data_IF_769351231834
#
_entry.id   IF_769351231834
#
_cell.length_a   1.000
_cell.length_b   1.000
_cell.length_c   1.000
_cell.angle_alpha   90.00
_cell.angle_beta   90.00
_cell.angle_gamma   90.00
#
_symmetry.space_group_name_H-M   'P 1'
#
loop_
_entity.id
_entity.type
_entity.pdbx_description
1 polymer ?
#
# COMPACT_ATOMS: atom_id res chain seq x y z
N UNK A 1 8.09 -12.14 11.23
CA UNK A 1 9.22 -11.78 10.16
C UNK A 1 10.43 -11.41 10.45
N UNK A 2 11.76 -11.36 9.96
CA UNK A 2 12.13 -10.71 10.40
C UNK A 2 12.86 -9.29 9.48
N UNK A 3 13.53 -8.64 9.93
CA UNK A 3 13.85 -7.34 9.84
C UNK A 3 14.11 -7.26 8.12
N UNK A 4 15.25 -8.04 7.70
CA UNK A 4 15.44 -7.62 6.32
C UNK A 4 14.15 -8.43 5.02
N UNK A 5 13.40 -9.13 6.17
CA UNK A 5 11.93 -9.63 4.83
C UNK A 5 10.87 -8.35 4.70
N UNK A 6 10.62 -7.25 6.23
CA UNK A 6 10.05 -6.21 5.52
C UNK A 6 10.81 -5.68 5.17
N UNK A 7 12.01 -5.06 5.39
CA UNK A 7 12.72 -4.13 4.41
C UNK A 7 12.28 -4.77 2.70
N UNK A 8 12.23 -6.12 2.12
CA UNK A 8 12.42 -6.41 1.00
C UNK A 8 11.02 -5.92 0.39
N UNK A 9 10.01 -6.77 1.28
CA UNK A 9 8.56 -6.24 1.35
C UNK A 9 8.39 -4.96 1.01
N UNK A 10 8.74 -4.42 1.49
CA UNK A 10 8.43 -2.69 1.40
C UNK A 10 9.52 -1.71 0.46
N UNK A 11 10.12 -2.67 -0.20
CA UNK A 11 11.21 -2.14 -1.03
C UNK A 11 12.28 -1.07 -0.49
N UNK A 12 12.85 -1.13 1.06
CA UNK A 12 13.70 -0.35 1.50
C UNK A 12 14.55 -0.84 2.38
N UNK A 13 15.52 -0.12 2.73
CA UNK A 13 16.56 -0.72 3.57
C UNK A 13 16.37 -1.70 4.65
N UNK A 14 17.35 -2.21 5.43
CA UNK A 14 16.92 -2.72 6.70
C UNK A 14 17.27 -1.10 7.79
N UNK A 15 18.45 -0.65 7.42
CA UNK A 15 19.34 1.21 7.71
C UNK A 15 17.77 1.70 8.00
N UNK A 16 17.34 1.99 7.19
CA UNK A 16 15.55 2.70 6.54
C UNK A 16 14.67 2.49 7.85
N UNK A 17 13.97 1.09 7.47
CA UNK A 17 13.65 0.72 8.52
C UNK A 17 13.94 0.74 10.41
N UNK A 18 15.40 0.63 10.49
CA UNK A 18 16.07 1.06 12.28
C UNK A 18 15.76 2.48 12.40
N UNK A 19 16.02 3.15 10.99
CA UNK A 19 15.84 4.73 11.05
C UNK A 19 14.62 5.15 11.74
N UNK A 20 13.45 4.54 11.14
CA UNK A 20 11.92 5.10 11.48
C UNK A 20 11.81 4.47 12.86
N UNK A 21 12.27 3.53 13.26
CA UNK A 21 12.25 3.23 15.20
C UNK A 21 12.62 3.64 15.60
N UNK A 22 14.25 4.56 15.28
CA UNK A 22 14.94 5.70 15.53
C UNK A 22 13.70 6.97 16.19
N UNK A 23 13.20 7.00 15.17
CA UNK A 23 12.22 8.19 15.12
C UNK A 23 11.30 7.99 16.06
N UNK A 24 10.50 6.65 15.93
CA UNK A 24 9.13 6.33 16.74
C UNK A 24 8.23 6.06 15.91
N UNK A 25 8.52 6.03 14.75
CA UNK A 25 7.49 6.04 13.43
C UNK A 25 7.01 5.10 13.27
N UNK A 26 7.85 3.95 13.31
CA UNK A 26 7.39 2.47 13.71
C UNK A 26 7.70 1.56 14.96
N UNK A 27 6.58 1.59 15.03
CA UNK A 27 6.77 0.49 16.24
C UNK A 27 7.93 -0.54 16.54
N UNK A 28 8.47 -0.53 17.63
CA UNK A 28 9.76 -1.78 17.84
C UNK A 28 9.01 -3.23 17.95
N UNK A 29 9.21 -4.00 17.05
CA UNK A 29 8.04 -5.24 17.43
C UNK A 29 8.78 -6.11 18.81
N UNK A 30 8.03 -6.67 19.35
CA UNK A 30 8.18 -7.82 20.45
C UNK A 30 9.36 -8.94 19.90
N UNK A 31 10.41 -8.92 20.41
CA UNK A 31 11.64 -10.15 20.28
C UNK A 31 10.98 -11.72 20.89
N UNK A 32 11.01 -12.35 19.74
CA UNK A 32 10.60 -14.03 19.80
C UNK A 32 11.56 -14.91 19.06
N UNK A 33 12.48 -15.47 20.26
CA UNK A 33 13.58 -16.45 20.10
C UNK A 33 14.38 -15.76 20.00
N UNK A 34 14.62 -14.25 20.76
CA UNK A 34 15.97 -13.59 20.43
C UNK A 34 16.09 -12.49 18.92
N UNK A 35 14.95 -12.77 18.53
CA UNK A 35 14.79 -12.07 17.30
C UNK A 35 13.50 -11.10 17.04
N UNK A 36 13.58 -9.60 16.27
CA UNK A 36 12.10 -9.26 16.24
C UNK A 36 11.19 -9.29 15.40
N UNK A 37 10.09 -9.93 15.92
CA UNK A 37 9.35 -10.19 15.29
C UNK A 37 8.28 -9.63 14.44
N UNK A 38 8.96 -9.15 13.04
CA UNK A 38 7.49 -8.13 12.74
C UNK A 38 6.27 -9.10 12.24
N UNK A 39 5.19 -7.95 12.01
CA UNK A 39 4.44 -8.69 11.46
C UNK A 39 3.36 -7.79 10.52
N UNK A 40 1.88 -7.83 10.15
CA UNK A 40 1.46 -7.50 9.01
C UNK A 40 1.27 -5.60 9.04
N UNK A 41 1.17 -5.51 10.30
CA UNK A 41 1.03 -4.29 10.86
C UNK A 41 1.73 -3.59 10.71
N UNK A 42 3.06 -4.07 11.14
CA UNK A 42 4.52 -3.13 10.84
C UNK A 42 4.78 -3.34 9.61
N UNK A 43 4.41 -3.62 8.18
CA UNK A 43 4.63 -3.40 6.77
C UNK A 43 3.64 -2.95 6.49
N UNK A 44 2.34 -2.99 6.69
CA UNK A 44 1.11 -1.89 6.26
C UNK A 44 1.99 -0.12 7.17
N UNK A 45 2.37 -0.40 8.09
CA UNK A 45 2.40 1.10 8.80
C UNK A 45 3.54 1.29 8.20
N UNK A 46 5.09 0.54 7.81
CA UNK A 46 6.02 0.97 7.12
C UNK A 46 5.66 1.71 5.30
N UNK A 47 4.95 0.53 4.55
CA UNK A 47 4.13 1.24 3.32
C UNK A 47 3.61 2.77 3.95
N UNK A 48 2.52 2.96 4.51
CA UNK A 48 1.63 3.85 5.08
C UNK A 48 2.98 4.99 4.55
N UNK A 49 4.19 4.95 6.02
CA UNK A 49 5.26 6.03 5.90
C UNK A 49 6.10 6.25 4.36
N UNK A 50 6.35 5.00 3.93
CA UNK A 50 7.06 5.82 2.47
C UNK A 50 5.53 6.37 1.83
N UNK A 51 4.80 5.93 1.90
CA UNK A 51 3.80 6.62 0.97
C UNK A 51 3.77 8.07 1.10
N UNK A 52 3.32 8.44 2.48
CA UNK A 52 3.37 9.75 2.66
C UNK A 52 4.72 10.35 2.63
N UNK A 53 5.78 10.21 2.70
CA UNK A 53 7.19 10.95 2.47
C UNK A 53 7.41 10.80 0.91
N UNK A 54 6.83 9.89 0.13
CA UNK A 54 6.65 9.79 -1.33
C UNK A 54 6.16 11.15 -1.94
N UNK A 55 4.75 11.45 -1.20
CA UNK A 55 4.30 12.65 -0.99
C UNK A 55 4.66 13.49 -0.89
N UNK A 56 5.71 13.70 -0.26
CA UNK A 56 6.60 15.02 -0.06
C UNK A 56 6.67 15.46 1.51
N UNK A 57 5.68 14.62 1.85
CA UNK A 57 5.62 15.18 3.68
C UNK A 57 6.95 14.98 4.22
N UNK A 58 7.49 16.38 5.43
CA UNK A 58 8.02 15.95 6.38
C UNK A 58 8.20 14.04 7.23
N UNK A 59 8.80 14.17 8.07
CA UNK A 59 9.19 12.83 8.84
C UNK A 59 8.22 13.52 10.39
N UNK A 60 8.48 14.57 10.55
CA UNK A 60 7.68 15.05 12.03
C UNK A 60 5.71 15.48 10.79
N UNK A 61 5.19 16.02 9.70
CA UNK A 61 4.14 15.57 9.73
C UNK A 61 3.76 14.36 9.37
N UNK A 62 4.32 13.33 8.86
CA UNK A 62 4.13 12.11 8.60
C UNK A 62 3.72 11.44 10.39
N UNK A 63 4.49 11.94 11.47
CA UNK A 63 4.98 11.28 12.78
C UNK A 63 3.23 11.34 13.56
N UNK A 64 2.68 13.22 12.67
CA UNK A 64 1.69 13.77 13.61
C UNK A 64 0.04 12.88 12.94
N UNK A 65 0.39 12.75 11.63
CA UNK A 65 -0.67 12.02 10.78
C UNK A 65 -1.07 10.28 10.98
N UNK A 66 0.49 9.45 11.89
CA UNK A 66 0.21 8.49 12.53
C UNK A 66 -0.15 8.24 13.95
N UNK A 67 -0.15 9.09 14.47
CA UNK A 67 -0.09 9.85 16.40
C UNK A 67 -1.93 9.79 15.79
N UNK A 68 -2.42 10.78 15.07
CA UNK A 68 -3.60 11.18 15.21
C UNK A 68 -4.26 9.88 15.02
N UNK A 69 -3.87 8.54 14.56
CA UNK A 69 -4.53 7.12 13.49
C UNK A 69 -4.86 6.21 14.93
N UNK A 70 -3.64 6.28 15.59
CA UNK A 70 -3.35 5.79 16.43
C UNK A 70 -4.25 5.68 17.67
N UNK A 71 -4.41 7.56 18.07
CA UNK A 71 -4.86 7.53 19.26
C UNK A 71 -6.57 7.49 18.93
N UNK A 72 -7.16 7.45 17.69
CA UNK A 72 -8.50 6.71 17.59
C UNK A 72 -8.72 4.93 17.94
N UNK A 73 -7.68 4.68 18.14
CA UNK A 73 -7.80 2.99 18.60
C UNK A 73 -7.01 2.60 20.08
N UNK A 74 -6.96 3.91 20.70
CA UNK A 74 -6.40 3.07 22.16
C UNK A 74 -7.17 4.15 23.39
N UNK A 75 -7.51 3.58 24.70
CA UNK A 75 -8.06 4.86 25.67
C UNK A 75 -6.24 4.23 26.42
N UNK A 76 -6.26 5.71 27.18
CA UNK A 76 -5.07 5.99 28.16
C UNK A 76 -4.02 5.97 27.68
N UNK A 77 -3.22 7.28 27.95
CA UNK A 77 -1.92 7.66 28.24
C UNK A 77 -1.04 7.89 29.82
N UNK A 78 -0.17 6.89 29.74
CA UNK A 78 1.09 6.98 31.09
C UNK A 78 1.79 7.21 30.62
N UNK A 79 2.51 8.31 30.82
CA UNK A 79 3.76 9.18 31.06
C UNK A 79 4.73 8.79 30.11
N UNK A 80 5.54 10.09 29.63
CA UNK A 80 7.10 10.20 29.12
C UNK A 80 7.57 11.40 28.48
N UNK A 81 7.91 12.34 29.46
CA UNK A 81 8.20 13.62 28.93
C UNK A 81 10.14 13.29 28.31
N UNK A 82 10.64 14.01 27.41
CA UNK A 82 11.67 14.36 27.02
C UNK A 82 12.27 14.23 25.91
N UNK A 83 12.87 15.81 25.78
CA UNK A 83 14.22 16.17 24.95
C UNK A 83 13.82 16.24 23.33
N UNK A 84 14.12 17.71 23.31
CA UNK A 84 14.23 18.37 21.73
C UNK A 84 15.22 18.07 21.04
N UNK A 85 15.52 17.80 20.32
CA UNK A 85 16.82 17.83 19.36
C UNK A 85 16.56 18.56 17.53
N UNK A 86 16.63 19.79 17.51
CA UNK A 86 16.56 19.70 16.22
C UNK A 86 18.13 19.82 15.52
N UNK A 87 18.22 18.88 14.02
CA UNK A 87 19.22 19.22 13.61
C UNK A 87 19.28 18.66 11.79
N UNK A 88 19.01 19.58 11.24
CA UNK A 88 19.66 20.03 10.22
C UNK A 88 19.13 19.26 8.71
N UNK A 89 18.21 19.76 8.07
CA UNK A 89 18.44 19.47 6.45
C UNK A 89 19.70 19.35 5.62
N UNK A 90 19.78 18.08 5.02
CA UNK A 90 21.26 17.96 3.97
C UNK A 90 20.50 18.47 2.88
N UNK A 91 20.49 19.74 2.62
CA UNK A 91 21.11 19.77 0.96
C UNK A 91 21.69 18.61 -0.13
N UNK A 92 20.85 18.88 -0.94
CA UNK A 92 20.99 17.84 -1.93
C UNK A 92 22.09 18.96 -2.92
N UNK A 93 23.54 17.85 -2.90
CA UNK A 93 24.63 18.38 -3.66
C UNK A 93 24.04 18.42 -5.20
N UNK A 94 24.54 19.48 -6.14
CA UNK A 94 24.54 19.58 -7.39
C UNK A 94 26.23 18.88 -7.77
N UNK A 95 25.57 18.43 -9.08
CA UNK A 95 27.70 17.74 -9.60
C UNK A 95 28.46 19.05 -10.39
N UNK A 96 29.60 19.67 -9.82
CA UNK A 96 29.93 20.57 -10.18
C UNK A 96 30.15 20.41 -12.34
N UNK A 97 29.97 21.22 -12.69
CA UNK A 97 29.99 21.49 -14.20
C UNK A 97 31.70 21.60 -14.63
N UNK A 98 32.18 20.38 -14.73
CA UNK A 98 33.74 20.67 -15.29
C UNK A 98 33.98 21.25 -16.87
N UNK A 99 34.88 22.04 -16.71
CA UNK A 99 34.79 23.09 -18.07
C UNK A 99 35.93 22.74 -18.97
N UNK A 100 35.52 22.50 -20.11
CA UNK A 100 35.81 22.03 -21.79
C UNK A 100 37.36 22.43 -22.08
N UNK A 101 38.19 21.94 -22.09
CA UNK A 101 39.52 22.24 -22.91
C UNK A 101 39.10 22.38 -24.32
N UNK A 102 39.12 23.48 -25.02
CA UNK A 102 39.51 24.14 -26.61
C UNK A 102 40.53 23.42 -26.65
N UNK A 103 40.75 22.77 -27.99
CA UNK A 103 41.55 22.65 -29.13
C UNK A 103 40.96 22.21 -30.32
N UNK A 104 41.03 23.41 -31.02
CA UNK A 104 41.12 23.34 -32.53
C UNK A 104 42.07 22.54 -33.49
N UNK A 105 41.02 21.43 -34.42
CA UNK A 105 41.39 20.82 -35.30
C UNK A 105 40.28 21.33 -36.88
N UNK A 106 40.79 20.86 -37.90
CA UNK A 106 39.72 21.89 -38.96
C UNK A 106 39.03 20.77 -39.57
N UNK A 107 37.71 21.27 -40.15
CA UNK A 107 37.02 20.89 -41.29
C UNK A 107 37.52 19.87 -42.20
N UNK A 108 37.43 18.60 -42.81
CA UNK A 108 36.88 18.43 -43.98
C UNK A 108 35.65 17.59 -43.88
N UNK A 109 34.39 17.73 -45.05
CA UNK A 109 33.35 17.49 -45.03
C UNK A 109 33.32 16.07 -45.23
N UNK A 110 31.93 15.65 -45.72
CA UNK A 110 30.95 14.44 -45.45
C UNK A 110 30.73 13.64 -44.39
N UNK A 111 29.96 14.37 -43.76
CA UNK A 111 28.66 12.99 -43.47
C UNK A 111 27.40 13.88 -42.55
N UNK A 112 26.29 14.18 -43.51
CA UNK A 112 25.13 15.32 -43.44
C UNK A 112 23.85 14.08 -42.34
N UNK A 113 24.87 13.08 -41.62
CA UNK A 113 23.84 12.04 -41.27
C UNK A 113 24.13 11.54 -39.75
N UNK A 114 25.34 12.69 -38.89
CA UNK A 114 25.62 12.25 -37.68
C UNK A 114 24.40 13.38 -36.78
N UNK A 115 23.43 13.00 -36.33
CA UNK A 115 23.07 13.32 -34.81
C UNK A 115 23.99 14.55 -34.71
N UNK A 116 23.61 15.74 -34.19
CA UNK A 116 24.24 16.89 -33.36
C UNK A 116 24.52 16.58 -32.10
N UNK A 117 25.37 16.04 -31.31
CA UNK A 117 25.52 15.69 -30.03
C UNK A 117 24.83 16.63 -28.85
N UNK A 118 24.78 17.94 -29.32
CA UNK A 118 23.92 19.10 -29.14
C UNK A 118 22.84 19.02 -28.94
N UNK A 119 22.06 18.58 -30.08
CA UNK A 119 20.75 18.34 -29.92
C UNK A 119 20.23 17.02 -29.27
N UNK A 120 20.95 16.06 -28.85
CA UNK A 120 21.05 14.56 -28.41
C UNK A 120 21.12 15.39 -26.97
N UNK A 121 22.15 16.05 -26.41
CA UNK A 121 21.84 16.47 -25.10
C UNK A 121 21.22 17.54 -24.67
N UNK A 122 20.76 17.97 -25.60
CA UNK A 122 19.42 18.88 -25.06
C UNK A 122 18.27 18.31 -24.92
N UNK A 123 18.06 17.35 -26.06
CA UNK A 123 16.30 16.59 -26.40
C UNK A 123 16.70 15.66 -24.15
N UNK A 124 17.33 14.82 -24.25
CA UNK A 124 18.00 13.87 -23.02
C UNK A 124 17.19 15.18 -22.07
N UNK A 125 18.31 16.05 -22.27
CA UNK A 125 17.79 17.36 -20.75
C UNK A 125 16.32 17.63 -20.64
N UNK A 126 15.96 17.64 -21.64
CA UNK A 126 14.56 18.00 -21.96
C UNK A 126 13.51 17.02 -21.60
N UNK A 127 13.84 15.76 -21.99
CA UNK A 127 12.78 14.86 -21.50
C UNK A 127 13.11 14.29 -19.74
N UNK A 128 14.14 14.37 -19.50
CA UNK A 128 14.25 14.63 -17.82
C UNK A 128 13.64 15.48 -17.11
N UNK A 129 13.27 16.91 -17.88
CA UNK A 129 12.35 17.87 -17.05
C UNK A 129 11.70 17.50 -17.40
N UNK A 130 11.24 16.77 -18.34
CA UNK A 130 9.30 16.70 -18.36
C UNK A 130 9.13 14.88 -17.43
N UNK A 131 10.05 14.47 -17.53
CA UNK A 131 9.67 13.16 -16.35
C UNK A 131 9.67 13.59 -14.92
N UNK A 132 10.39 14.82 -14.97
CA UNK A 132 10.33 15.45 -13.16
C UNK A 132 9.29 16.36 -13.11
N UNK A 133 8.77 16.64 -13.86
CA UNK A 133 7.24 17.56 -14.00
C UNK A 133 6.43 16.77 -13.46
N UNK A 134 6.24 15.24 -14.93
CA UNK A 134 5.19 14.34 -13.99
C UNK A 134 5.27 13.92 -12.82
N UNK A 135 6.35 13.68 -12.36
CA UNK A 135 6.81 13.17 -11.13
C UNK A 135 5.89 14.09 -10.14
N UNK A 136 6.42 15.81 -10.27
CA UNK A 136 6.12 16.75 -9.17
C UNK A 136 4.09 16.87 -9.48
N UNK A 137 4.06 16.74 -10.88
CA UNK A 137 2.58 17.16 -10.91
C UNK A 137 1.95 15.79 -10.20
N UNK A 138 2.32 14.43 -10.37
CA UNK A 138 1.51 13.10 -9.45
C UNK A 138 1.92 13.57 -7.89
N UNK A 139 2.80 13.94 -7.02
CA UNK A 139 2.98 14.14 -6.16
C UNK A 139 1.72 15.43 -5.13
N UNK A 140 1.87 16.59 -6.68
CA UNK A 140 0.61 17.51 -6.18
C UNK A 140 -0.67 17.00 -6.27
N UNK A 141 -1.29 15.69 -6.75
CA UNK A 141 -2.18 15.34 -6.88
C UNK A 141 -2.49 15.09 -5.66
N UNK A 142 -1.91 13.70 -5.09
CA UNK A 142 -1.69 12.96 -4.13
C UNK A 142 -2.01 13.85 -3.14
N UNK A 143 -1.13 14.99 -2.67
CA UNK A 143 -0.88 16.01 -1.88
C UNK A 143 -2.76 16.52 -1.67
N UNK A 144 -3.28 17.41 -2.59
CA UNK A 144 -4.22 17.80 -2.76
C UNK A 144 -5.91 16.65 -2.73
N UNK A 145 -5.64 15.22 -2.60
CA UNK A 145 -6.05 14.70 -2.46
C UNK A 145 -6.41 14.09 -0.70
N UNK A 146 -4.92 13.95 -0.29
CA UNK A 146 -4.89 14.15 1.31
C UNK A 146 -5.34 14.94 2.41
N UNK A 147 -5.39 16.33 1.03
CA UNK A 147 -6.13 17.67 2.10
C UNK A 147 -7.02 17.71 2.17
N UNK A 148 -7.76 16.83 1.05
CA UNK A 148 -9.48 17.26 0.53
C UNK A 148 -9.95 15.83 1.79
N UNK A 149 -9.18 15.25 1.95
CA UNK A 149 -9.61 13.83 3.08
C UNK A 149 -9.49 14.53 4.10
N UNK A 150 -8.34 14.91 4.77
CA UNK A 150 -8.09 15.21 5.66
C UNK A 150 -8.75 16.94 6.19
N UNK A 151 -9.70 17.38 5.43
CA UNK A 151 -10.50 18.59 5.41
C UNK A 151 -12.24 17.96 5.90
N UNK A 152 -12.42 16.70 4.99
CA UNK A 152 -13.20 15.82 5.78
C UNK A 152 -13.41 15.36 7.11
N UNK A 153 -12.33 15.20 7.51
CA UNK A 153 -12.18 14.21 8.58
C UNK A 153 -12.09 13.15 8.42
N UNK A 154 -11.56 13.10 7.34
CA UNK A 154 -11.43 10.90 7.39
C UNK A 154 -10.06 10.58 7.37
N UNK A 155 -9.41 9.54 8.04
CA UNK A 155 -8.12 9.25 7.71
C UNK A 155 -7.39 9.06 6.36
N UNK A 156 -6.07 9.45 7.03
CA UNK A 156 -5.42 9.78 5.58
C UNK A 156 -4.78 8.40 5.17
N UNK A 157 -5.66 7.82 4.29
CA UNK A 157 -5.30 6.16 3.73
C UNK A 157 -5.47 6.82 2.15
N UNK A 158 -4.98 5.56 1.53
CA UNK A 158 -5.29 5.84 0.01
C UNK A 158 -6.38 5.01 -0.15
N UNK A 159 -6.89 4.11 0.45
CA UNK A 159 -8.17 3.53 0.77
C UNK A 159 -9.19 4.34 0.03
N UNK A 160 -9.96 4.18 -0.46
CA UNK A 160 -11.68 5.29 -0.68
C UNK A 160 -12.58 5.52 0.74
N UNK A 161 -13.23 6.25 0.57
CA UNK A 161 -13.91 6.70 1.95
C UNK A 161 -15.24 5.49 1.87
N UNK A 162 -15.23 4.43 0.91
CA UNK A 162 -16.21 3.74 1.09
C UNK A 162 -15.69 2.53 1.97
N UNK A 163 -14.35 2.06 1.34
CA UNK A 163 -13.27 0.58 2.14
C UNK A 163 -13.21 1.33 3.16
N UNK A 164 -12.98 2.07 3.77
CA UNK A 164 -12.69 2.86 5.10
C UNK A 164 -13.72 2.60 6.17
N UNK A 165 -15.38 3.25 5.42
CA UNK A 165 -15.82 3.26 6.27
C UNK A 165 -16.55 1.59 6.24
N UNK A 166 -16.32 0.94 5.70
CA UNK A 166 -16.69 -0.17 5.67
C UNK A 166 -15.91 -1.22 6.78
N UNK A 167 -14.56 -0.96 6.69
CA UNK A 167 -13.70 -1.64 7.92
C UNK A 167 -14.04 -0.87 9.20
N UNK A 168 -14.39 0.29 8.94
CA UNK A 168 -14.46 0.51 10.80
C UNK A 168 -15.87 0.10 11.18
N UNK A 169 -16.88 -0.12 10.13
CA UNK A 169 -18.50 -0.64 10.70
C UNK A 169 -17.43 -2.44 10.99
N UNK A 170 -16.87 -2.86 10.57
CA UNK A 170 -16.65 -4.08 11.11
C UNK A 170 -16.27 -4.54 12.01
N UNK A 171 -15.01 -3.12 12.14
CA UNK A 171 -14.47 -3.40 13.52
C UNK A 171 -15.29 -3.26 14.77
N UNK A 172 -16.09 -2.02 14.63
CA UNK A 172 -16.93 -1.89 15.80
C UNK A 172 -18.56 -2.97 15.85
N UNK A 173 -18.60 -3.59 14.89
CA UNK A 173 -19.93 -4.65 15.22
C UNK A 173 -19.22 -6.24 14.97
N UNK A 174 -17.56 -6.00 15.37
CA UNK A 174 -17.43 -7.58 15.43
C UNK A 174 -17.74 -7.91 17.23
N UNK A 175 -18.14 -9.35 17.24
CA UNK A 175 -18.35 -9.73 18.67
C UNK A 175 -17.25 -9.82 19.51
N UNK A 176 -15.90 -9.81 19.30
CA UNK A 176 -14.75 -10.25 19.93
C UNK A 176 -13.66 -9.68 19.58
N UNK A 177 -12.07 -9.95 20.41
CA UNK A 177 -11.80 -9.35 20.21
C UNK A 177 -10.40 -10.15 19.03
N UNK A 178 -10.73 -11.38 19.06
CA UNK A 178 -9.94 -12.39 18.06
C UNK A 178 -10.66 -11.63 16.56
N UNK A 179 -11.82 -11.64 16.11
CA UNK A 179 -12.83 -11.48 15.41
C UNK A 179 -12.06 -9.88 14.47
N UNK A 180 -12.36 -8.79 15.63
CA UNK A 180 -11.35 -7.32 15.42
C UNK A 180 -10.43 -7.65 14.75
N UNK A 181 -9.53 -8.72 15.12
CA UNK A 181 -7.99 -8.60 14.68
C UNK A 181 -8.12 -8.84 13.63
N UNK A 182 -9.00 -10.25 13.27
CA UNK A 182 -8.73 -10.46 11.99
C UNK A 182 -9.21 -9.33 11.09
N UNK A 183 -10.44 -8.55 11.25
CA UNK A 183 -11.05 -7.32 10.47
C UNK A 183 -10.08 -6.70 10.09
N UNK A 184 -8.76 -6.25 11.02
CA UNK A 184 -7.85 -5.10 11.16
C UNK A 184 -6.24 -5.78 10.59
N UNK A 185 -6.25 -6.71 10.45
CA UNK A 185 -5.48 -7.15 9.51
C UNK A 185 -6.24 -7.67 8.08
N UNK A 186 -7.30 -7.91 7.72
CA UNK A 186 -7.90 -7.43 6.10
C UNK A 186 -7.69 -6.24 5.79
N UNK A 187 -8.02 -5.21 6.71
CA UNK A 187 -7.73 -3.88 6.49
C UNK A 187 -6.46 -3.42 5.96
N UNK A 188 -5.44 -3.90 6.89
CA UNK A 188 -4.23 -3.45 6.99
C UNK A 188 -4.00 -4.54 5.36
N UNK A 189 -4.38 -5.42 5.14
CA UNK A 189 -3.67 -5.97 3.69
C UNK A 189 -4.36 -5.09 2.82
N UNK A 190 -6.00 -4.45 2.68
CA UNK A 190 -6.38 -3.61 1.54
C UNK A 190 -5.53 -2.46 1.80
N UNK A 191 -5.09 -1.91 2.38
CA UNK A 191 -4.43 -0.85 2.96
C UNK A 191 -3.30 -0.66 2.09
N UNK A 192 -2.33 -1.84 2.28
CA UNK A 192 -0.84 -2.28 1.83
C UNK A 192 -1.25 -2.32 -0.06
N UNK A 193 -2.38 -2.90 0.07
CA UNK A 193 -2.53 -3.40 -2.03
C UNK A 193 -2.50 -1.78 -2.17
N UNK A 194 -3.49 -0.75 -1.41
CA UNK A 194 -3.92 0.63 -2.07
C UNK A 194 -2.69 1.44 -1.94
N UNK A 195 -1.66 1.37 -0.70
CA UNK A 195 -0.11 1.72 -0.92
C UNK A 195 0.71 1.48 -2.28
N UNK A 196 0.69 0.10 -2.74
CA UNK A 196 1.17 -0.16 -3.66
C UNK A 196 0.36 -0.41 -5.32
N UNK A 197 -0.34 0.74 -5.09
CA UNK A 197 -1.41 0.72 -6.43
C UNK A 197 -1.70 -0.42 -7.21
N UNK A 198 -1.73 -1.48 -6.27
CA UNK A 198 -2.35 -3.01 -6.49
C UNK A 198 -3.75 -2.71 -6.71
N UNK A 199 -4.78 -2.07 -5.51
CA UNK A 199 -6.53 -1.77 -5.26
C UNK A 199 -6.96 -0.70 -6.58
N UNK A 200 -7.64 -1.38 -7.37
CA UNK A 200 -8.13 -0.35 -8.48
C UNK A 200 -8.93 -0.15 -7.82
N UNK A 201 -9.44 1.71 -7.97
CA UNK A 201 -10.92 2.42 -7.60
C UNK A 201 -11.74 1.67 -8.19
N UNK A 202 -12.16 0.92 -8.65
CA UNK A 202 -13.17 0.02 -8.91
C UNK A 202 -13.93 -0.90 -8.35
N UNK A 203 -12.68 -1.49 -7.53
CA UNK A 203 -12.57 -2.80 -6.70
C UNK A 203 -13.20 -1.94 -4.93
N UNK A 204 -13.83 -0.49 -5.04
CA UNK A 204 -14.63 -0.17 -3.87
C UNK A 204 -16.26 -0.44 -4.05
N UNK A 205 -16.65 -1.34 -5.05
CA UNK A 205 -18.00 -1.60 -5.45
C UNK A 205 -18.59 -2.83 -4.46
N UNK A 206 -16.87 -3.53 -3.86
CA UNK A 206 -17.06 -4.82 -3.52
C UNK A 206 -16.91 -4.56 -1.70
N UNK A 207 -16.91 -2.93 -1.57
CA UNK A 207 -16.66 -2.34 0.15
C UNK A 207 -18.51 -1.52 0.18
N UNK A 208 -19.68 -2.42 0.42
CA UNK A 208 -20.56 -2.04 1.18
C UNK A 208 -21.42 -0.98 1.39
N UNK A 209 -21.91 -0.73 0.88
CA UNK A 209 -23.28 0.17 2.15
C UNK A 209 -23.55 -0.29 3.58
N UNK A 210 -24.09 0.28 4.28
CA UNK A 210 -24.52 -0.55 5.15
C UNK A 210 -25.56 -1.79 4.68
N UNK A 211 -25.54 -2.74 4.57
CA UNK A 211 -26.59 -3.77 4.57
C UNK A 211 -26.15 -4.75 6.09
N UNK A 212 -27.10 -5.18 6.79
CA UNK A 212 -26.99 -5.78 8.27
C UNK A 212 -27.27 -7.16 8.15
N UNK A 213 -27.33 -7.72 6.72
CA UNK A 213 -27.14 -9.35 6.31
C UNK A 213 -25.88 -9.34 6.17
N UNK A 214 -25.84 -8.70 5.48
CA UNK A 214 -24.50 -8.74 4.59
C UNK A 214 -23.05 -8.34 5.49
N UNK A 215 -23.29 -7.86 6.58
CA UNK A 215 -22.67 -7.26 7.98
C UNK A 215 -22.18 -8.26 8.42
N UNK A 216 -23.01 -9.11 8.93
CA UNK A 216 -23.48 -10.13 9.67
C UNK A 216 -22.76 -11.75 9.05
N UNK A 217 -22.96 -12.16 7.90
CA UNK A 217 -22.47 -12.88 7.24
C UNK A 217 -20.78 -12.52 6.87
N UNK A 218 -20.19 -11.75 6.64
CA UNK A 218 -18.90 -10.82 6.61
C UNK A 218 -18.29 -11.80 7.87
N UNK A 219 -18.88 -10.77 9.02
CA UNK A 219 -18.30 -11.21 10.66
C UNK A 219 -18.45 -12.58 10.82
N UNK A 220 -19.15 -13.35 10.71
CA UNK A 220 -19.25 -14.79 10.61
C UNK A 220 -17.78 -15.50 10.18
N UNK A 221 -17.41 -15.10 9.04
CA UNK A 221 -16.54 -15.57 8.19
C UNK A 221 -14.93 -15.30 9.09
N UNK A 222 -15.37 -13.92 9.54
CA UNK A 222 -14.09 -12.96 10.21
C UNK A 222 -13.84 -13.74 11.75
N UNK A 223 -14.61 -14.26 12.31
CA UNK A 223 -14.92 -15.15 13.27
C UNK A 223 -14.45 -16.70 13.31
N UNK A 224 -14.05 -17.37 11.87
CA UNK A 224 -13.46 -18.88 12.05
C UNK A 224 -12.25 -18.23 11.66
N UNK A 225 -11.36 -19.35 13.24
CA UNK A 225 -9.94 -19.92 12.79
C UNK A 225 -10.23 -20.28 10.95
N UNK A 226 -9.21 -20.55 10.55
CA UNK A 226 -8.98 -21.17 9.00
C UNK A 226 -8.10 -22.14 9.38
N UNK A 227 -7.15 -21.99 10.63
CA UNK A 227 -6.40 -22.97 10.68
C UNK A 227 -7.16 -23.95 12.08
N UNK A 228 -8.59 -24.19 12.29
CA UNK A 228 -9.56 -25.37 12.42
C UNK A 228 -10.16 -26.11 11.49
N UNK A 229 -10.36 -25.31 9.75
CA UNK A 229 -10.75 -25.67 8.88
C UNK A 229 -10.06 -26.95 8.36
N UNK A 230 -11.01 -28.08 7.79
CA UNK A 230 -10.36 -29.16 6.89
C UNK A 230 -10.67 -28.72 5.61
N UNK A 231 -9.21 -28.72 4.67
CA UNK A 231 -9.46 -28.85 3.38
C UNK A 231 -10.47 -28.42 2.57
N UNK A 232 -11.17 -29.13 2.43
CA UNK A 232 -12.61 -28.95 2.15
C UNK A 232 -13.30 -27.71 2.10
N UNK A 233 -13.36 -27.40 3.60
CA UNK A 233 -13.95 -26.55 4.13
C UNK A 233 -13.29 -25.16 3.89
N UNK A 234 -12.06 -25.13 3.84
CA UNK A 234 -11.37 -23.79 3.20
C UNK A 234 -11.66 -23.42 1.71
N UNK A 235 -11.90 -24.52 1.05
CA UNK A 235 -11.96 -24.31 -0.46
C UNK A 235 -13.78 -23.49 -1.05
N UNK A 236 -14.45 -24.38 0.33
CA UNK A 236 -16.62 -24.07 0.59
C UNK A 236 -16.38 -22.56 1.33
N UNK A 237 -15.15 -22.06 1.69
CA UNK A 237 -14.89 -20.46 2.11
C UNK A 237 -14.48 -19.66 1.19
N UNK A 238 -13.72 -19.95 0.59
CA UNK A 238 -13.47 -19.75 -0.54
C UNK A 238 -14.12 -18.82 -1.66
N UNK A 239 -15.27 -20.36 -2.14
CA UNK A 239 -15.81 -20.13 -2.65
C UNK A 239 -17.14 -19.84 -2.59
N UNK A 240 -17.64 -19.22 -1.21
CA UNK A 240 -18.65 -18.48 -0.54
C UNK A 240 -17.85 -17.32 -0.67
N UNK A 241 -16.64 -16.71 -0.15
CA UNK A 241 -16.30 -14.94 0.09
C UNK A 241 -16.44 -14.62 -1.45
N UNK A 242 -15.94 -15.45 -2.59
CA UNK A 242 -15.65 -14.93 -3.69
C UNK A 242 -17.15 -14.68 -4.37
N UNK A 243 -18.41 -16.10 -3.66
CA UNK A 243 -19.68 -15.84 -4.22
C UNK A 243 -20.47 -14.48 -3.67
N UNK A 244 -20.25 -14.24 -2.58
CA UNK A 244 -20.83 -13.20 -1.76
C UNK A 244 -20.25 -11.74 -2.38
N UNK A 245 -19.14 -11.73 -3.39
CA UNK A 245 -19.13 -10.64 -4.03
C UNK A 245 -19.42 -10.45 -5.44
N UNK A 246 -19.39 -11.47 -6.17
CA UNK A 246 -20.50 -11.56 -7.39
C UNK A 246 -21.82 -11.42 -7.03
N UNK A 247 -22.40 -11.48 -5.86
CA UNK A 247 -23.79 -11.38 -5.73
C UNK A 247 -24.56 -9.68 -5.46
N UNK A 248 -23.40 -9.36 -5.28
CA UNK A 248 -23.35 -7.66 -5.01
C UNK A 248 -23.83 -6.75 -5.95
N UNK A 249 -23.34 -6.85 -7.35
CA UNK A 249 -22.89 -6.38 -8.52
C UNK A 249 -23.91 -7.37 -10.02
N UNK A 250 -24.12 -6.39 -10.77
CA UNK A 250 -24.92 -6.89 -11.68
C UNK A 250 -23.78 -7.33 -13.00
N UNK A 251 -24.15 -7.99 -14.09
CA UNK A 251 -23.43 -8.59 -14.66
C UNK A 251 -22.54 -7.75 -15.56
N UNK A 252 -23.20 -6.54 -15.66
CA UNK A 252 -22.59 -5.05 -17.18
C UNK A 252 -21.30 -4.70 -15.84
N UNK A 253 -21.74 -4.74 -14.64
CA UNK A 253 -20.43 -4.19 -13.73
C UNK A 253 -19.39 -4.84 -13.45
N UNK A 254 -19.88 -5.66 -13.40
CA UNK A 254 -18.91 -7.03 -12.94
C UNK A 254 -17.88 -7.30 -14.39
N UNK A 255 -18.46 -7.43 -15.68
CA UNK A 255 -17.62 -7.40 -16.81
C UNK A 255 -16.54 -6.56 -16.74
N UNK A 256 -17.14 -5.13 -16.62
CA UNK A 256 -16.35 -3.77 -16.33
C UNK A 256 -14.82 -3.69 -15.17
N UNK A 257 -15.43 -4.33 -14.27
CA UNK A 257 -14.31 -4.49 -12.93
C UNK A 257 -13.36 -5.39 -13.96
N UNK A 258 -13.66 -6.78 -14.41
CA UNK A 258 -12.81 -7.53 -14.94
C UNK A 258 -12.12 -7.48 -15.83
N UNK A 259 -12.48 -6.16 -16.88
CA UNK A 259 -11.93 -5.81 -17.46
C UNK A 259 -10.57 -4.52 -17.39
N UNK A 260 -10.63 -3.97 -16.08
CA UNK A 260 -10.36 -2.97 -15.15
C UNK A 260 -9.35 -3.73 -14.65
N UNK A 261 -9.42 -4.96 -14.31
CA UNK A 261 -8.53 -5.60 -13.00
C UNK A 261 -7.30 -5.97 -13.93
N UNK A 262 -5.91 -5.47 -13.04
CA UNK A 262 -4.63 -6.21 -13.28
C UNK A 262 -4.25 -7.35 -12.43
N UNK A 263 -4.67 -8.85 -13.11
CA UNK A 263 -4.35 -10.39 -13.39
C UNK A 263 -3.18 -10.53 -12.50
N UNK A 264 -1.85 -9.94 -12.78
CA UNK A 264 -0.43 -9.63 -11.99
C UNK A 264 -0.73 -8.71 -10.63
N UNK A 265 -0.97 -7.79 -10.67
CA UNK A 265 -1.51 -7.03 -9.03
C UNK A 265 -2.19 -8.02 -8.51
N UNK A 266 -3.89 -8.43 -8.73
CA UNK A 266 -4.57 -9.69 -7.87
C UNK A 266 -3.04 -11.02 -7.54
N UNK A 267 -2.58 -11.25 -8.40
CA UNK A 267 -1.72 -12.97 -7.65
C UNK A 267 -0.55 -12.12 -7.06
N UNK A 268 0.04 -11.20 -7.28
CA UNK A 268 1.18 -10.12 -6.27
C UNK A 268 0.50 -10.22 -4.89
N UNK A 269 -0.81 -9.35 -4.85
CA UNK A 269 -1.72 -9.06 -3.17
C UNK A 269 -1.91 -11.02 -2.44
N UNK A 270 -2.05 -11.71 -3.83
CA UNK A 270 -1.83 -13.28 -2.90
C UNK A 270 -0.61 -13.61 -2.46
N UNK A 271 0.36 -13.61 -3.37
CA UNK A 271 1.73 -13.66 -2.91
C UNK A 271 2.22 -13.12 -2.01
N UNK A 272 1.64 -11.57 -1.56
CA UNK A 272 2.49 -11.32 -0.84
C UNK A 272 1.73 -11.82 0.86
N UNK A 273 0.51 -11.69 0.74
CA UNK A 273 -0.66 -12.78 1.89
C UNK A 273 0.58 -14.08 2.27
N UNK A 274 0.54 -14.47 1.10
CA UNK A 274 1.14 -16.08 1.81
C UNK A 274 2.68 -15.87 2.22
N UNK A 275 3.64 -14.49 1.83
CA UNK A 275 4.81 -14.44 2.47
C UNK A 275 4.74 -14.24 3.81
N UNK A 276 3.91 -13.52 4.64
CA UNK A 276 3.41 -12.86 5.42
C UNK A 276 3.29 -13.61 6.56
N UNK A 277 3.27 -15.22 6.34
CA UNK A 277 3.06 -16.19 7.33
C UNK A 277 1.79 -16.35 8.80
N UNK A 278 0.94 -15.04 8.38
CA UNK A 278 -0.13 -14.22 8.90
C UNK A 278 -1.37 -14.95 8.71
N UNK A 279 -1.88 -15.39 7.45
CA UNK A 279 -2.81 -15.89 6.66
C UNK A 279 -2.53 -17.80 6.42
N UNK A 280 -3.44 -18.38 6.56
CA UNK A 280 -3.71 -19.58 6.55
C UNK A 280 -3.44 -19.75 4.33
N UNK A 281 -1.98 -20.12 4.26
CA UNK A 281 -1.61 -19.93 3.00
C UNK A 281 -2.66 -21.07 2.23
N UNK A 282 -3.11 -21.88 2.64
CA UNK A 282 -4.67 -23.14 2.10
C UNK A 282 -5.68 -21.92 1.62
N UNK A 283 -5.90 -21.34 2.59
CA UNK A 283 -6.86 -20.00 2.27
C UNK A 283 -6.76 -18.87 1.32
N UNK A 284 -5.57 -18.45 1.31
CA UNK A 284 -4.94 -17.74 0.61
C UNK A 284 -4.98 -18.35 -0.65
N UNK A 285 -4.60 -19.79 -1.09
CA UNK A 285 -4.16 -20.22 -2.43
C UNK A 285 -5.70 -20.70 -2.98
N UNK A 286 -6.53 -21.19 -2.10
CA UNK A 286 -7.91 -21.49 -2.16
C UNK A 286 -8.57 -19.83 -3.23
N UNK A 287 -8.24 -18.75 -2.27
CA UNK A 287 -8.81 -17.61 -2.61
C UNK A 287 -8.15 -17.31 -3.86
N UNK A 288 -7.24 -16.88 -4.20
CA UNK A 288 -6.14 -16.77 -5.45
C UNK A 288 -6.92 -17.61 -6.66
N UNK A 289 -7.16 -18.60 -6.59
CA UNK A 289 -7.54 -19.44 -7.94
C UNK A 289 -9.02 -19.20 -7.97
N UNK A 290 -10.06 -18.97 -7.05
CA UNK A 290 -11.40 -18.43 -7.04
C UNK A 290 -11.46 -16.79 -7.48
N UNK A 291 -10.83 -16.15 -7.01
CA UNK A 291 -10.91 -15.28 -8.08
C UNK A 291 -10.44 -14.99 -9.28
N UNK A 292 -9.28 -15.62 -9.71
CA UNK A 292 -8.42 -15.62 -11.47
C UNK A 292 -9.74 -16.40 -11.81
N UNK A 293 -10.25 -17.37 -11.74
CA UNK A 293 -11.22 -18.25 -12.34
C UNK A 293 -12.69 -17.37 -12.38
N UNK A 294 -12.75 -16.83 -11.92
CA UNK A 294 -14.11 -15.68 -11.29
C UNK A 294 -13.94 -14.80 -12.66
N UNK A 295 -12.84 -14.12 -12.60
CA UNK A 295 -12.16 -12.80 -13.24
C UNK A 295 -12.45 -13.12 -14.89
N UNK A 296 -11.93 -14.60 -14.93
CA UNK A 296 -12.26 -14.86 -16.27
C UNK A 296 -13.70 -15.55 -16.84
N UNK A 297 -14.54 -15.75 -16.04
CA UNK A 297 -15.64 -15.78 -16.14
C UNK A 297 -16.64 -14.72 -16.73
N UNK A 298 -15.92 -13.76 -15.75
CA UNK A 298 -16.98 -12.49 -15.75
C UNK A 298 -15.96 -11.47 -17.21
N UNK A 299 -15.23 -11.88 -17.79
CA UNK A 299 -14.44 -11.18 -18.80
C UNK A 299 -15.42 -12.13 -20.35
N UNK A 300 -15.47 -13.19 -20.02
CA UNK A 300 -16.10 -13.90 -21.22
C UNK A 300 -17.83 -14.12 -20.95
N UNK A 301 -18.36 -13.45 -19.53
CA UNK A 301 -19.95 -13.66 -19.77
C UNK A 301 -20.42 -12.01 -20.24
#
# INVERSE_FOLDING_TARGET
>A
MRVAKIAELTGTTVRTVRYYHSLGLLPVPAERGGWRDYELAHVARLSRIRWLVRAGLSLEAVGRILGESDGAASPDPEGGRGGGGALAAQSAQSPRASQPRTEEAPATGEDATRANPVVEDLAGALEAVEEHLDEVTRQRDMLAGLLERARGGATVSPMTPRMAAFFDRMERAAPDGATRATVRNDRDLVDLACYRGQMPPEAEVFFNDPDPQFDAESLALYAQDPAELSDEEVERRARTTVGNLEAQLDPERLRDLARSVDVDAVRSIFRLTAALEYFDIRLARALEREFLATIERWREG
#
